data_IF_877675142624
#
_entry.id   IF_877675142624
#
_cell.length_a   1.000
_cell.length_b   1.000
_cell.length_c   1.000
_cell.angle_alpha   90.00
_cell.angle_beta   90.00
_cell.angle_gamma   90.00
#
_symmetry.space_group_name_H-M   'P 1'
#
loop_
_entity.id
_entity.type
_entity.pdbx_description
1 polymer ?
#
# COMPACT_ATOMS: atom_id res chain seq x y z
N UNK A 1 31.10 -14.96 17.20
CA UNK A 1 32.27 -15.20 15.69
C UNK A 1 32.47 -16.75 15.72
N UNK A 2 32.31 -17.19 17.07
CA UNK A 2 32.43 -19.14 17.33
C UNK A 2 31.67 -19.83 17.40
N UNK A 3 29.85 -19.15 16.77
CA UNK A 3 28.84 -19.68 17.33
C UNK A 3 28.49 -19.82 15.47
N UNK A 4 29.52 -19.26 14.63
CA UNK A 4 29.47 -19.55 13.64
C UNK A 4 29.37 -20.86 12.28
N UNK A 5 28.64 -21.24 11.85
CA UNK A 5 28.57 -22.75 11.41
C UNK A 5 30.17 -22.88 10.73
N UNK A 6 30.47 -22.36 9.80
CA UNK A 6 32.17 -22.45 9.06
C UNK A 6 33.47 -21.98 9.91
N UNK A 7 33.00 -21.34 11.34
CA UNK A 7 33.61 -21.09 11.90
C UNK A 7 34.91 -22.76 12.44
N UNK A 8 36.47 -22.42 12.18
CA UNK A 8 37.12 -23.58 12.30
C UNK A 8 37.91 -22.94 13.24
N UNK A 9 38.04 -23.61 14.27
CA UNK A 9 39.29 -23.21 15.66
C UNK A 9 40.10 -24.11 15.22
N UNK A 10 40.73 -24.69 14.26
CA UNK A 10 41.60 -25.18 13.66
C UNK A 10 42.60 -24.62 12.64
N UNK A 11 42.45 -24.09 11.99
CA UNK A 11 42.35 -23.05 10.88
C UNK A 11 43.63 -21.64 11.35
N UNK A 12 44.77 -22.53 11.34
CA UNK A 12 45.90 -21.06 11.84
C UNK A 12 46.03 -19.87 11.19
N UNK A 13 45.22 -19.74 10.11
CA UNK A 13 45.49 -18.40 9.18
C UNK A 13 44.28 -17.62 10.02
N UNK A 14 43.25 -18.24 10.42
CA UNK A 14 41.96 -17.89 11.22
C UNK A 14 41.17 -17.18 9.96
N UNK A 15 41.56 -17.77 8.97
CA UNK A 15 41.04 -17.28 7.52
C UNK A 15 39.76 -18.16 7.48
N UNK A 16 38.65 -17.56 8.24
CA UNK A 16 37.25 -18.30 8.05
C UNK A 16 36.62 -17.72 6.48
N UNK A 17 35.56 -18.58 5.95
CA UNK A 17 35.12 -17.88 4.93
C UNK A 17 33.90 -17.21 5.54
N UNK A 18 33.62 -16.03 5.15
CA UNK A 18 31.81 -15.16 5.24
C UNK A 18 30.76 -15.99 4.95
N UNK A 19 29.91 -16.11 5.55
CA UNK A 19 28.47 -16.46 4.75
C UNK A 19 28.07 -15.47 3.61
N UNK A 20 27.98 -16.30 2.71
CA UNK A 20 26.94 -14.94 1.78
C UNK A 20 25.86 -15.38 1.48
N UNK A 21 24.83 -14.65 1.09
CA UNK A 21 23.25 -15.00 0.76
C UNK A 21 22.84 -14.59 -0.18
N UNK A 22 22.06 -14.82 -0.82
CA UNK A 22 21.26 -14.23 -1.80
C UNK A 22 20.31 -13.16 -1.49
N UNK A 23 19.87 -13.05 -0.87
CA UNK A 23 18.93 -11.97 -0.21
C UNK A 23 19.00 -11.46 1.49
N UNK A 24 18.85 -10.24 1.81
CA UNK A 24 19.34 -9.76 3.19
C UNK A 24 18.02 -9.32 3.23
N UNK A 25 17.11 -9.24 4.39
CA UNK A 25 15.91 -8.29 4.82
C UNK A 25 16.65 -8.09 6.19
N UNK A 26 16.47 -6.51 6.75
CA UNK A 26 17.10 -6.37 8.21
C UNK A 26 16.14 -5.26 8.47
N UNK A 27 16.16 -5.29 9.43
CA UNK A 27 15.15 -4.31 10.38
C UNK A 27 15.78 -3.87 12.05
N UNK A 28 17.51 -3.29 12.07
CA UNK A 28 18.41 -3.29 13.05
C UNK A 28 17.85 -1.76 13.97
N UNK A 29 18.27 -2.31 14.95
CA UNK A 29 17.87 -1.34 16.52
C UNK A 29 18.21 0.34 15.50
N UNK A 30 17.51 1.38 15.50
CA UNK A 30 17.73 2.50 15.10
C UNK A 30 18.53 3.33 16.19
N UNK A 31 19.76 3.99 15.37
CA UNK A 31 20.73 5.31 16.18
C UNK A 31 21.18 4.12 17.40
N UNK A 32 21.11 3.37 17.50
CA UNK A 32 21.98 2.44 18.48
C UNK A 32 23.70 2.58 18.58
N UNK A 33 24.12 2.89 19.88
CA UNK A 33 25.50 3.16 20.21
C UNK A 33 26.46 2.01 20.15
N UNK A 34 27.44 1.98 19.14
CA UNK A 34 28.19 1.43 19.01
C UNK A 34 30.13 1.35 19.21
N UNK A 35 30.39 0.48 19.28
CA UNK A 35 32.00 0.26 18.98
C UNK A 35 32.61 0.39 17.73
N UNK A 36 33.08 1.15 17.82
CA UNK A 36 33.46 2.17 16.03
C UNK A 36 35.24 2.41 16.05
N UNK A 37 36.02 1.85 17.25
CA UNK A 37 37.56 2.41 17.49
C UNK A 37 38.09 1.27 16.51
N UNK A 38 39.31 1.47 15.69
CA UNK A 38 40.10 0.44 14.63
C UNK A 38 39.39 -0.73 14.27
N UNK A 39 37.69 -0.07 13.38
CA UNK A 39 37.18 -0.61 12.04
C UNK A 39 37.59 0.25 11.04
N UNK A 40 38.55 0.53 10.72
CA UNK A 40 39.02 1.60 9.38
C UNK A 40 39.04 0.71 8.67
N UNK A 41 40.03 -0.47 8.62
CA UNK A 41 40.78 -1.66 8.54
C UNK A 41 39.95 -2.82 7.70
N UNK A 42 39.10 -3.14 8.30
CA UNK A 42 37.86 -3.96 8.73
C UNK A 42 37.01 -4.10 7.33
N UNK A 43 37.17 -4.93 6.59
CA UNK A 43 36.89 -5.66 5.06
C UNK A 43 35.78 -4.80 4.83
N UNK A 44 34.61 -4.93 5.78
CA UNK A 44 33.16 -4.25 5.76
C UNK A 44 33.27 -2.78 5.57
N UNK A 45 34.08 -2.09 6.33
CA UNK A 45 34.39 -0.55 6.63
C UNK A 45 35.33 0.10 5.44
N UNK A 46 36.33 -1.02 5.44
CA UNK A 46 37.51 -0.19 4.79
C UNK A 46 37.50 0.78 3.36
N UNK A 47 36.47 -0.05 2.74
CA UNK A 47 35.72 0.78 1.39
C UNK A 47 35.03 1.78 1.26
N UNK A 48 34.17 1.98 2.50
CA UNK A 48 33.14 2.94 2.55
C UNK A 48 33.44 4.06 4.24
N UNK A 49 34.49 3.61 4.67
CA UNK A 49 34.01 4.16 6.56
C UNK A 49 33.51 4.15 7.25
N UNK A 50 33.50 4.15 8.37
CA UNK A 50 33.11 3.45 9.78
C UNK A 50 31.81 4.82 10.08
N UNK A 51 30.96 4.26 10.50
CA UNK A 51 29.66 5.10 10.89
C UNK A 51 30.11 5.52 12.56
N UNK A 52 29.37 6.47 12.77
CA UNK A 52 30.03 7.41 13.90
C UNK A 52 29.45 7.01 15.44
N UNK A 53 30.01 6.60 16.37
CA UNK A 53 29.48 5.55 17.55
C UNK A 53 28.46 6.04 18.07
N UNK A 54 27.62 7.42 18.13
CA UNK A 54 26.42 7.22 18.45
C UNK A 54 25.12 6.51 17.57
N UNK A 55 25.83 5.70 16.01
CA UNK A 55 24.79 5.67 15.37
C UNK A 55 24.99 4.84 14.93
N UNK A 56 24.79 3.16 14.78
CA UNK A 56 25.42 2.55 14.29
C UNK A 56 24.20 2.17 12.62
N UNK A 57 24.04 3.19 12.28
CA UNK A 57 22.48 2.74 11.27
C UNK A 57 23.38 2.21 9.80
N UNK A 58 24.11 2.66 9.75
CA UNK A 58 25.27 2.67 8.42
C UNK A 58 26.04 1.24 8.82
N UNK A 59 26.70 1.18 10.16
CA UNK A 59 27.77 -0.19 10.38
C UNK A 59 26.45 -1.63 10.29
N UNK A 60 25.27 -1.60 10.42
CA UNK A 60 24.55 -2.53 9.82
C UNK A 60 24.07 -2.62 8.66
N UNK A 61 23.92 -1.12 8.15
CA UNK A 61 23.71 -1.82 6.55
C UNK A 61 25.12 -2.34 6.11
N UNK A 62 26.28 -1.51 6.33
CA UNK A 62 27.66 -2.01 5.76
C UNK A 62 28.12 -3.65 5.59
N UNK A 63 27.32 -3.98 7.11
CA UNK A 63 28.03 -5.68 7.76
C UNK A 63 27.18 -6.40 6.78
N UNK A 64 25.64 -6.46 6.59
CA UNK A 64 24.50 -7.08 6.12
C UNK A 64 24.98 -7.07 4.38
N UNK A 65 25.55 -5.73 3.59
CA UNK A 65 26.01 -5.56 2.37
C UNK A 65 27.45 -6.39 2.33
N UNK A 66 28.01 -6.54 3.02
CA UNK A 66 29.64 -7.18 3.18
C UNK A 66 28.68 -8.81 3.24
N UNK A 67 28.02 -9.30 2.96
CA UNK A 67 26.70 -11.19 3.22
C UNK A 67 26.06 -10.77 2.10
N UNK A 68 25.86 -9.76 1.34
CA UNK A 68 25.29 -10.01 -0.17
C UNK A 68 26.16 -10.63 -1.48
N UNK A 69 25.91 -11.56 -1.78
CA UNK A 69 26.47 -12.03 -3.34
C UNK A 69 26.45 -10.96 -3.82
N UNK A 70 27.71 -11.59 -4.99
CA UNK A 70 27.50 -10.41 -6.10
C UNK A 70 26.23 -10.11 -7.29
N UNK A 71 25.29 -11.05 -7.05
CA UNK A 71 23.82 -10.67 -7.61
C UNK A 71 22.86 -10.93 -6.77
N UNK A 72 22.88 -10.98 -5.52
CA UNK A 72 22.45 -10.75 -4.59
C UNK A 72 21.49 -9.48 -4.37
N UNK A 73 20.33 -9.55 -3.19
CA UNK A 73 20.18 -8.56 -3.11
C UNK A 73 19.64 -7.94 -1.64
N UNK A 74 19.45 -6.50 -1.23
CA UNK A 74 19.71 -6.84 0.60
C UNK A 74 18.06 -5.64 0.46
N UNK A 75 17.83 -5.54 1.41
CA UNK A 75 16.59 -4.62 2.10
C UNK A 75 16.76 -4.22 3.63
N UNK A 76 17.10 -2.71 3.66
CA UNK A 76 17.28 -2.46 4.98
C UNK A 76 16.24 -1.47 5.39
N UNK A 77 15.49 -1.61 6.87
CA UNK A 77 14.63 -0.83 7.07
C UNK A 77 15.32 0.28 8.57
N UNK A 78 15.52 1.64 7.97
CA UNK A 78 16.69 2.91 8.48
C UNK A 78 15.47 3.97 8.85
N UNK A 79 16.04 4.78 9.55
CA UNK A 79 15.75 6.21 10.26
C UNK A 79 15.74 7.05 8.87
N UNK A 80 14.66 7.58 8.67
CA UNK A 80 15.01 8.72 7.81
C UNK A 80 16.14 9.66 7.65
N UNK A 81 16.68 9.86 8.95
CA UNK A 81 18.05 10.97 8.75
C UNK A 81 18.93 10.56 8.56
N UNK A 82 19.32 8.57 8.53
CA UNK A 82 20.68 8.73 7.08
C UNK A 82 20.65 8.92 5.60
N UNK A 83 19.43 9.51 5.29
CA UNK A 83 19.58 10.38 4.03
C UNK A 83 20.16 11.25 3.68
N UNK A 84 20.38 11.95 5.39
CA UNK A 84 20.67 13.51 4.89
C UNK A 84 21.94 13.96 6.07
N UNK A 85 22.28 13.26 6.88
CA UNK A 85 23.32 13.49 8.16
C UNK A 85 24.69 13.96 7.52
N UNK A 86 25.17 14.41 7.97
CA UNK A 86 26.47 14.85 7.55
C UNK A 86 27.83 14.41 7.93
N UNK A 87 28.89 14.30 7.68
CA UNK A 87 30.16 13.78 8.11
C UNK A 87 30.45 12.09 7.68
N UNK A 88 30.78 11.53 8.90
CA UNK A 88 31.21 10.03 8.28
C UNK A 88 29.49 9.35 7.72
N UNK A 89 28.43 9.92 7.62
CA UNK A 89 27.32 9.12 7.41
C UNK A 89 27.28 9.69 5.85
N UNK A 90 27.45 10.90 5.59
CA UNK A 90 27.69 11.30 4.06
C UNK A 90 28.55 10.59 3.08
N UNK A 91 30.03 10.42 4.06
CA UNK A 91 30.93 9.80 2.97
C UNK A 91 30.63 8.61 2.92
N UNK A 92 29.96 7.89 3.92
CA UNK A 92 29.30 6.37 3.30
C UNK A 92 28.50 6.47 2.36
N UNK A 93 27.58 7.22 2.42
CA UNK A 93 26.52 7.71 1.42
C UNK A 93 27.32 7.79 -0.33
N UNK A 94 28.27 8.84 0.20
CA UNK A 94 28.89 9.28 -1.17
C UNK A 94 29.32 7.82 -1.92
N UNK A 95 30.57 7.21 -0.93
CA UNK A 95 30.66 5.83 -1.21
C UNK A 95 29.94 4.66 -1.96
N UNK A 96 29.06 4.20 -1.45
CA UNK A 96 27.91 3.66 -1.66
C UNK A 96 27.27 3.92 -3.22
N UNK A 97 27.17 5.40 -3.45
CA UNK A 97 26.29 6.05 -4.47
C UNK A 97 27.51 5.82 -5.42
N UNK A 98 28.67 6.25 -5.52
CA UNK A 98 30.08 5.98 -6.67
C UNK A 98 30.01 4.40 -6.95
N UNK A 99 29.81 3.70 -5.50
CA UNK A 99 30.25 2.32 -6.15
C UNK A 99 28.85 1.52 -6.72
N UNK A 100 28.32 2.54 -7.07
CA UNK A 100 26.61 2.02 -7.55
C UNK A 100 25.84 1.11 -6.53
N UNK A 101 25.89 1.04 -5.25
CA UNK A 101 25.23 0.34 -4.51
C UNK A 101 23.74 0.28 -4.39
N UNK A 102 23.35 1.62 -3.89
CA UNK A 102 22.34 1.72 -3.81
C UNK A 102 20.91 1.69 -4.93
N UNK A 103 20.60 1.09 -5.12
CA UNK A 103 19.00 0.83 -5.92
C UNK A 103 18.25 1.66 -5.73
N UNK A 104 17.07 1.33 -4.56
CA UNK A 104 16.17 2.18 -4.77
C UNK A 104 15.98 2.94 -2.85
N UNK A 105 15.47 3.94 -3.04
CA UNK A 105 14.98 4.51 -1.43
C UNK A 105 13.51 4.62 -1.39
N UNK A 106 12.98 3.86 -0.90
CA UNK A 106 11.57 4.01 -0.36
C UNK A 106 10.61 4.61 0.90
N UNK A 107 10.73 5.81 0.74
CA UNK A 107 9.98 6.41 2.35
C UNK A 107 8.74 5.51 2.22
N UNK A 108 8.99 5.13 4.13
CA UNK A 108 7.59 4.94 4.55
C UNK A 108 6.94 5.68 5.18
N UNK A 109 5.04 5.68 5.67
CA UNK A 109 4.45 6.40 6.72
C UNK A 109 5.59 6.72 7.96
N UNK A 110 5.27 7.68 8.49
CA UNK A 110 5.07 7.82 9.98
C UNK A 110 4.29 6.84 10.58
N UNK A 111 4.71 6.81 12.29
CA UNK A 111 3.77 6.00 13.19
C UNK A 111 3.58 4.75 12.25
N UNK A 112 4.49 3.91 11.32
CA UNK A 112 4.05 2.56 10.99
C UNK A 112 4.58 1.14 11.98
N UNK A 113 6.03 1.73 12.80
CA UNK A 113 6.43 0.84 14.03
C UNK A 113 6.06 0.80 15.12
N UNK A 114 5.80 -0.23 15.74
CA UNK A 114 6.06 0.37 17.81
C UNK A 114 7.05 1.18 17.93
N UNK A 115 6.93 1.81 19.14
CA UNK A 115 7.45 2.68 20.14
C UNK A 115 7.90 3.60 19.26
N UNK A 116 8.08 4.03 18.10
CA UNK A 116 8.43 5.11 16.93
C UNK A 116 7.63 5.80 16.51
N UNK A 117 7.72 7.30 16.36
CA UNK A 117 6.60 7.97 15.58
C UNK A 117 7.16 8.56 13.95
N UNK A 118 8.76 8.29 14.32
CA UNK A 118 9.71 8.89 12.97
C UNK A 118 9.38 8.16 12.02
N UNK A 119 9.38 8.96 10.52
CA UNK A 119 9.10 8.03 9.49
C UNK A 119 10.28 7.41 9.25
N UNK A 120 10.19 6.34 8.50
CA UNK A 120 11.74 5.32 8.11
C UNK A 120 11.28 5.31 7.06
N UNK A 121 12.75 4.81 6.47
CA UNK A 121 12.64 4.34 4.88
C UNK A 121 13.13 2.49 4.58
N UNK A 122 12.74 2.21 3.71
CA UNK A 122 13.48 1.06 2.83
C UNK A 122 14.68 1.14 2.03
N UNK A 123 15.48 1.13 2.50
CA UNK A 123 17.09 1.37 1.26
C UNK A 123 17.55 -0.27 0.68
N UNK A 124 17.00 -0.08 -0.56
CA UNK A 124 17.65 -1.47 -1.31
C UNK A 124 18.77 -1.26 -2.02
N UNK A 125 19.95 -2.36 -1.91
CA UNK A 125 21.18 -2.45 -2.16
C UNK A 125 21.33 -3.72 -2.99
N UNK A 126 22.53 -3.52 -3.68
CA UNK A 126 22.97 -4.19 -4.64
C UNK A 126 24.31 -4.62 -4.99
N UNK A 127 25.20 -6.11 -4.65
CA UNK A 127 26.57 -5.61 -5.14
C UNK A 127 26.70 -4.89 -6.57
N UNK A 128 25.72 -6.02 -7.91
CA UNK A 128 26.47 -5.18 -8.89
C UNK A 128 24.99 -5.12 -10.00
N UNK A 129 25.45 -4.07 -10.17
CA UNK A 129 23.85 -3.85 -11.05
C UNK A 129 24.08 -2.92 -12.09
N UNK A 130 23.71 -2.82 -13.31
CA UNK A 130 23.65 -2.84 -14.61
C UNK A 130 23.40 -0.74 -14.89
N UNK A 131 22.25 -0.38 -13.79
CA UNK A 131 22.06 0.81 -14.02
C UNK A 131 22.86 1.68 -13.12
N UNK A 132 22.94 2.84 -13.54
CA UNK A 132 23.55 3.56 -12.21
C UNK A 132 22.60 4.82 -12.16
N UNK A 133 21.06 5.01 -11.89
CA UNK A 133 20.32 5.90 -11.40
C UNK A 133 19.56 5.33 -10.60
N UNK A 134 19.20 5.80 -9.65
CA UNK A 134 18.43 5.47 -8.01
C UNK A 134 17.26 5.52 -8.24
N UNK A 135 16.29 4.81 -8.19
CA UNK A 135 14.97 4.83 -8.10
C UNK A 135 14.56 5.59 -6.64
N UNK A 136 13.84 6.74 -6.59
CA UNK A 136 13.00 7.00 -5.17
C UNK A 136 11.51 6.82 -5.51
N UNK A 137 10.60 6.27 -4.03
CA UNK A 137 10.03 6.20 -3.64
C UNK A 137 9.47 6.97 -2.48
N UNK A 138 8.09 8.04 -2.76
CA UNK A 138 7.46 8.41 -1.91
C UNK A 138 6.25 7.67 -1.69
N UNK A 139 6.18 6.72 -0.35
CA UNK A 139 5.18 5.80 -0.14
C UNK A 139 4.49 6.42 1.40
N UNK A 140 5.10 7.60 1.81
CA UNK A 140 5.06 8.22 2.93
C UNK A 140 2.96 8.82 3.39
N UNK A 141 2.46 8.42 2.32
CA UNK A 141 1.22 9.12 2.17
C UNK A 141 0.00 7.51 2.18
N UNK A 142 0.86 6.57 1.38
CA UNK A 142 0.40 5.49 1.42
C UNK A 142 0.17 5.13 3.04
N UNK A 143 -1.04 5.09 3.26
CA UNK A 143 -1.83 4.05 4.70
C UNK A 143 -2.78 4.43 5.20
N UNK A 144 -3.71 3.87 5.88
CA UNK A 144 -4.79 3.29 6.51
C UNK A 144 -4.34 3.59 8.24
N UNK A 145 -4.99 4.14 8.96
CA UNK A 145 -5.49 4.58 10.42
C UNK A 145 -5.73 3.14 10.80
N UNK A 146 -4.64 2.66 11.77
CA UNK A 146 -4.89 1.42 12.40
C UNK A 146 -5.12 1.47 14.23
N UNK A 147 -5.88 1.45 14.97
CA UNK A 147 -5.66 2.60 16.38
C UNK A 147 -4.98 3.68 16.09
N UNK A 148 -3.47 3.23 16.93
CA UNK A 148 -2.82 4.72 16.98
C UNK A 148 -1.60 4.42 15.88
N UNK A 149 -1.68 3.56 14.84
CA UNK A 149 -0.58 3.44 14.10
C UNK A 149 -1.24 3.37 12.70
N UNK A 150 0.10 3.75 11.45
CA UNK A 150 -0.28 4.10 10.39
C UNK A 150 -0.03 2.30 9.76
N UNK A 151 -0.82 2.08 9.04
CA UNK A 151 -0.67 0.39 8.08
C UNK A 151 -0.41 0.45 6.83
N UNK A 152 0.50 -0.06 5.66
CA UNK A 152 0.35 -0.42 4.50
C UNK A 152 -0.96 -1.25 4.25
N UNK A 153 -1.72 -0.49 3.37
CA UNK A 153 -2.48 -1.80 2.78
C UNK A 153 -1.96 -3.35 1.75
N UNK A 154 -2.29 -3.94 1.57
CA UNK A 154 -1.95 -5.14 0.49
C UNK A 154 -1.77 -4.71 -0.84
N UNK A 155 -2.58 -3.34 -1.34
CA UNK A 155 -2.55 -2.70 -2.37
C UNK A 155 -1.35 -2.13 -2.26
N UNK A 156 -1.05 -1.04 -1.30
CA UNK A 156 -0.04 -0.19 -1.02
C UNK A 156 1.36 -0.99 -1.19
N UNK A 157 1.38 -2.26 -0.93
CA UNK A 157 2.90 -2.94 -0.79
C UNK A 157 3.04 -3.57 -2.63
N UNK A 158 1.82 -3.79 -2.99
CA UNK A 158 2.03 -4.32 -4.06
C UNK A 158 2.24 -3.41 -4.92
N UNK A 159 1.79 -1.72 -4.97
CA UNK A 159 1.83 -0.57 -5.76
C UNK A 159 3.34 -0.39 -5.24
N UNK A 160 4.33 -0.23 -4.25
CA UNK A 160 5.74 -0.04 -3.68
C UNK A 160 6.60 -1.11 -4.75
N UNK A 161 6.07 -2.49 -4.77
CA UNK A 161 6.62 -3.60 -5.37
C UNK A 161 6.61 -4.10 -6.87
N UNK A 162 5.66 -3.43 -7.42
CA UNK A 162 5.68 -2.91 -9.01
C UNK A 162 6.33 -2.12 -9.66
N UNK A 163 6.32 -1.02 -8.77
CA UNK A 163 7.10 0.40 -9.12
C UNK A 163 8.44 0.06 -9.22
N UNK A 164 8.79 -0.49 -8.08
CA UNK A 164 10.20 -1.11 -7.81
C UNK A 164 11.03 -1.96 -8.86
N UNK A 165 10.25 -3.06 -9.44
CA UNK A 165 10.09 -4.10 -10.81
C UNK A 165 10.08 -3.96 -11.74
N UNK A 166 9.03 -2.91 -12.27
CA UNK A 166 9.13 -2.28 -13.57
C UNK A 166 10.17 -1.14 -13.75
N UNK A 167 10.47 -0.16 -12.64
CA UNK A 167 11.66 0.68 -12.74
C UNK A 167 11.23 1.42 -13.28
N UNK A 168 9.81 1.47 -13.53
CA UNK A 168 9.02 2.58 -14.92
C UNK A 168 8.50 3.94 -14.13
N UNK A 169 8.54 4.71 -13.18
CA UNK A 169 7.47 5.39 -12.83
C UNK A 169 6.82 6.67 -14.01
N UNK A 170 5.42 6.12 -13.41
CA UNK A 170 4.57 6.98 -14.41
C UNK A 170 4.01 7.97 -14.07
N UNK A 171 3.99 7.84 -12.08
CA UNK A 171 3.76 9.50 -11.54
C UNK A 171 5.10 10.02 -10.97
N UNK A 172 5.54 11.06 -11.65
CA UNK A 172 6.57 11.57 -10.72
C UNK A 172 6.35 12.07 -9.33
N UNK A 173 5.25 12.34 -9.04
CA UNK A 173 4.69 12.85 -7.58
C UNK A 173 4.98 11.65 -6.53
N UNK A 174 5.13 10.34 -7.18
CA UNK A 174 5.26 9.10 -6.21
C UNK A 174 6.48 8.56 -6.45
N UNK A 175 7.02 8.31 -7.81
CA UNK A 175 8.49 7.96 -8.05
C UNK A 175 8.67 7.85 -8.77
N UNK A 176 10.33 8.46 -8.74
CA UNK A 176 11.24 8.88 -9.59
C UNK A 176 12.89 8.25 -9.82
N UNK A 177 13.20 7.93 -11.38
CA UNK A 177 14.59 7.45 -11.57
C UNK A 177 15.21 8.94 -11.68
N UNK A 178 16.59 8.67 -10.42
CA UNK A 178 17.23 9.92 -9.84
C UNK A 178 18.32 9.50 -10.54
N UNK A 179 19.18 10.19 -11.72
CA UNK A 179 20.78 9.81 -12.20
C UNK A 179 21.62 10.77 -11.41
N UNK A 180 23.01 9.61 -11.22
CA UNK A 180 23.86 9.87 -10.00
C UNK A 180 24.91 11.55 -9.96
N UNK A 181 24.21 11.78 -11.25
CA UNK A 181 24.83 12.91 -11.69
C UNK A 181 23.82 14.26 -10.80
N UNK A 182 22.97 13.89 -10.81
CA UNK A 182 22.12 14.87 -10.23
C UNK A 182 21.96 14.56 -8.79
N UNK A 183 22.76 13.58 -8.08
CA UNK A 183 22.48 12.96 -6.58
C UNK A 183 24.30 13.87 -6.22
N UNK A 184 25.10 13.84 -7.15
CA UNK A 184 26.49 14.47 -7.05
C UNK A 184 25.58 15.87 -7.24
N UNK A 185 24.74 16.88 -7.60
CA UNK A 185 24.88 18.07 -7.76
C UNK A 185 24.10 18.51 -6.32
N UNK A 186 23.27 17.75 -5.62
CA UNK A 186 22.78 17.50 -4.72
C UNK A 186 23.40 17.02 -3.35
N UNK A 187 25.01 17.20 -3.46
CA UNK A 187 26.10 16.61 -2.27
C UNK A 187 25.52 15.55 -2.28
N UNK A 188 25.26 14.17 -2.30
CA UNK A 188 24.69 12.80 -1.93
C UNK A 188 23.86 12.77 -0.90
N UNK A 189 22.93 13.99 -0.78
CA UNK A 189 22.27 14.52 -0.02
C UNK A 189 20.80 13.61 -0.37
N UNK A 190 20.33 12.67 0.04
CA UNK A 190 19.34 11.35 -0.45
C UNK A 190 17.98 11.84 -0.33
N UNK A 191 18.09 12.98 0.67
CA UNK A 191 16.49 12.94 1.24
C UNK A 191 15.35 13.39 -0.08
N UNK A 192 13.75 12.58 0.24
CA UNK A 192 13.25 12.31 -0.78
C UNK A 192 12.33 13.63 -1.43
N UNK A 193 12.04 14.37 -0.97
CA UNK A 193 11.62 16.03 -1.37
C UNK A 193 12.26 16.71 -2.33
N UNK A 194 13.49 16.22 -1.90
CA UNK A 194 14.87 16.68 -3.19
C UNK A 194 14.47 16.66 -4.62
N UNK A 195 13.81 15.42 -4.67
CA UNK A 195 13.60 14.64 -6.01
C UNK A 195 12.28 14.26 -6.28
N UNK A 196 11.16 14.30 -5.11
CA UNK A 196 10.19 13.47 -5.58
C UNK A 196 8.72 15.49 -4.27
N UNK A 197 8.70 15.80 -5.56
CA UNK A 197 7.21 16.75 -4.76
C UNK A 197 6.16 16.02 -4.83
N UNK A 198 5.95 15.84 -3.40
CA UNK A 198 4.71 15.02 -3.24
C UNK A 198 4.09 16.06 -2.65
N UNK A 199 4.01 17.19 -2.27
CA UNK A 199 3.07 17.99 -1.57
C UNK A 199 2.10 18.05 -1.80
N UNK A 200 0.63 18.50 -1.49
CA UNK A 200 -0.57 19.18 -2.09
C UNK A 200 0.00 20.78 -2.56
N UNK A 201 -0.45 20.97 -3.45
CA UNK A 201 0.08 22.11 -4.02
C UNK A 201 -1.14 22.88 -3.35
N UNK A 202 -0.92 23.98 -2.63
CA UNK A 202 -1.51 25.21 -2.31
C UNK A 202 -2.64 25.61 -3.20
N UNK A 203 -3.93 25.99 -2.43
CA UNK A 203 -4.92 26.16 -3.27
C UNK A 203 -4.87 27.67 -3.92
N UNK A 204 -5.31 27.93 -4.89
CA UNK A 204 -5.02 28.51 -5.48
C UNK A 204 -6.17 29.58 -5.79
N UNK A 205 -6.32 30.65 -5.13
CA UNK A 205 -7.52 31.03 -5.07
C UNK A 205 -7.50 32.61 -6.15
N UNK A 206 -8.74 32.32 -7.07
CA UNK A 206 -8.33 33.56 -8.41
C UNK A 206 -9.16 34.52 -7.56
N UNK A 207 -8.52 35.32 -7.70
CA UNK A 207 -9.21 36.73 -6.82
C UNK A 207 -10.06 37.27 -7.77
N UNK A 208 -10.27 37.37 -9.27
CA UNK A 208 -10.82 37.79 -9.94
C UNK A 208 -11.88 36.87 -10.43
N UNK A 209 -11.79 35.92 -10.50
CA UNK A 209 -12.88 34.43 -10.61
C UNK A 209 -14.03 34.63 -9.10
N UNK A 210 -13.27 35.00 -8.31
CA UNK A 210 -14.36 35.09 -6.70
C UNK A 210 -14.93 36.67 -7.09
N UNK A 211 -14.21 37.39 -7.63
CA UNK A 211 -15.21 39.21 -7.63
C UNK A 211 -15.86 39.05 -8.87
N UNK A 212 -15.56 38.76 -9.98
CA UNK A 212 -16.59 39.02 -11.40
C UNK A 212 -17.09 37.93 -11.78
N UNK A 213 -16.70 36.52 -11.17
CA UNK A 213 -17.62 35.23 -11.64
C UNK A 213 -16.35 34.44 -13.20
N UNK A 214 -17.37 33.66 -13.44
CA UNK A 214 -15.75 32.46 -14.62
C UNK A 214 -15.14 31.53 -13.93
N UNK A 215 -14.66 30.62 -14.43
CA UNK A 215 -14.26 29.46 -14.26
C UNK A 215 -12.77 29.84 -14.85
N UNK A 216 -11.34 29.87 -14.29
CA UNK A 216 -10.18 30.15 -14.51
C UNK A 216 -10.02 29.09 -15.36
N UNK A 217 -9.49 28.75 -16.82
CA UNK A 217 -9.18 27.68 -17.33
C UNK A 217 -7.91 26.95 -17.04
N UNK A 218 -7.31 27.36 -16.30
CA UNK A 218 -6.23 26.80 -15.70
C UNK A 218 -6.60 25.94 -14.53
N UNK A 219 -7.27 26.17 -14.55
CA UNK A 219 -8.33 25.22 -12.76
C UNK A 219 -8.81 23.96 -14.13
N UNK A 220 -9.64 24.05 -15.23
CA UNK A 220 -9.95 23.26 -15.63
C UNK A 220 -8.88 22.28 -16.48
N UNK A 221 -7.61 22.60 -16.53
CA UNK A 221 -6.60 22.27 -17.25
C UNK A 221 -5.92 21.14 -16.59
N UNK A 222 -6.18 21.60 -14.71
CA UNK A 222 -5.64 20.49 -13.98
C UNK A 222 -6.76 19.30 -13.96
N UNK A 223 -7.75 18.81 -14.51
CA UNK A 223 -8.41 18.01 -14.85
C UNK A 223 -8.09 17.33 -16.12
N UNK A 224 -6.66 18.01 -16.76
CA UNK A 224 -6.09 16.47 -17.81
C UNK A 224 -6.62 15.45 -18.13
N UNK A 225 -6.64 14.67 -17.12
CA UNK A 225 -6.75 13.07 -17.21
C UNK A 225 -8.19 12.77 -17.55
N UNK A 226 -9.06 13.57 -17.24
CA UNK A 226 -10.19 13.20 -17.41
C UNK A 226 -10.33 13.76 -18.94
N UNK A 227 -9.81 14.87 -19.35
CA UNK A 227 -10.31 15.66 -20.77
C UNK A 227 -9.43 14.46 -21.76
N UNK A 228 -8.55 13.61 -21.64
CA UNK A 228 -7.80 12.68 -22.23
C UNK A 228 -8.83 11.77 -22.42
N UNK A 229 -9.57 11.08 -21.04
CA UNK A 229 -10.17 9.72 -21.17
C UNK A 229 -11.98 10.16 -21.88
N UNK A 230 -11.95 11.28 -21.79
CA UNK A 230 -13.12 11.50 -22.53
C UNK A 230 -13.06 13.50 -22.78
N UNK A 231 -12.33 13.21 -25.01
CA UNK A 231 -12.10 14.25 -25.60
C UNK A 231 -12.97 14.89 -25.77
N UNK A 232 -14.38 14.49 -26.36
CA UNK A 232 -15.55 15.33 -26.65
C UNK A 232 -16.08 16.33 -25.22
N UNK A 233 -16.07 15.87 -23.79
CA UNK A 233 -16.74 16.63 -22.55
C UNK A 233 -16.49 18.03 -22.34
N UNK A 234 -15.17 18.16 -22.18
CA UNK A 234 -14.55 19.42 -22.27
C UNK A 234 -15.67 20.59 -22.92
N UNK A 235 -15.40 20.18 -24.13
CA UNK A 235 -15.95 21.21 -24.93
C UNK A 235 -17.77 21.13 -24.82
N UNK A 236 -18.49 20.47 -24.06
CA UNK A 236 -19.78 20.05 -23.92
C UNK A 236 -20.04 21.00 -22.73
N UNK A 237 -19.12 20.90 -22.15
CA UNK A 237 -19.55 21.48 -20.75
C UNK A 237 -19.41 22.99 -20.38
N UNK A 238 -18.13 23.44 -21.23
CA UNK A 238 -17.68 24.80 -21.47
C UNK A 238 -17.69 25.43 -22.50
N UNK A 239 -17.87 26.88 -22.18
CA UNK A 239 -18.18 27.55 -23.37
C UNK A 239 -16.70 28.10 -24.18
N UNK A 240 -16.13 28.51 -25.73
CA UNK A 240 -15.09 28.75 -25.69
C UNK A 240 -15.20 30.20 -25.37
N UNK A 241 -14.26 30.87 -25.18
CA UNK A 241 -13.49 32.10 -24.29
C UNK A 241 -12.25 32.16 -25.13
N UNK A 242 -12.40 33.31 -25.57
CA UNK A 242 -10.68 34.06 -25.05
C UNK A 242 -9.94 34.83 -24.52
N UNK A 243 -10.84 35.06 -23.14
CA UNK A 243 -10.43 35.36 -21.63
C UNK A 243 -9.61 34.16 -21.17
N UNK A 244 -8.65 34.47 -19.93
CA UNK A 244 -8.78 33.26 -19.30
C UNK A 244 -9.39 32.75 -18.51
N UNK A 245 -10.77 32.95 -18.46
CA UNK A 245 -11.67 32.70 -18.07
C UNK A 245 -12.63 31.58 -18.66
N UNK A 246 -14.22 31.09 -18.49
CA UNK A 246 -15.06 30.61 -19.30
C UNK A 246 -16.00 30.37 -18.27
N UNK A 247 -17.08 29.93 -18.79
CA UNK A 247 -18.43 29.69 -18.39
C UNK A 247 -18.87 28.23 -18.46
N UNK A 248 -19.68 27.56 -17.73
CA UNK A 248 -20.59 26.67 -18.29
C UNK A 248 -21.72 26.65 -19.48
N UNK A 249 -21.69 25.67 -20.45
CA UNK A 249 -22.30 25.75 -21.14
C UNK A 249 -23.66 24.78 -21.10
N UNK A 250 -24.10 24.75 -19.79
CA UNK A 250 -24.95 24.04 -19.31
C UNK A 250 -25.52 24.40 -17.94
N UNK A 251 -26.37 24.27 -17.08
CA UNK A 251 -26.86 23.97 -16.28
C UNK A 251 -26.81 22.84 -15.44
N UNK A 252 -27.27 21.47 -16.02
CA UNK A 252 -27.64 20.45 -15.86
C UNK A 252 -25.88 19.38 -15.90
N UNK A 253 -24.76 19.75 -15.29
CA UNK A 253 -23.38 19.00 -15.54
C UNK A 253 -23.78 17.65 -15.70
N UNK A 254 -24.75 16.83 -14.71
CA UNK A 254 -25.04 15.76 -14.96
C UNK A 254 -25.58 15.23 -15.61
N UNK A 255 -26.40 15.25 -15.97
CA UNK A 255 -27.03 14.68 -17.51
C UNK A 255 -25.92 15.01 -18.58
N UNK A 256 -25.09 16.00 -18.81
CA UNK A 256 -24.51 16.34 -19.96
C UNK A 256 -23.06 14.55 -19.51
N UNK A 257 -22.82 15.02 -18.41
CA UNK A 257 -21.78 13.56 -18.79
C UNK A 257 -22.08 12.27 -18.73
N UNK A 258 -23.43 11.85 -17.98
CA UNK A 258 -23.84 10.62 -18.40
C UNK A 258 -24.42 10.47 -19.76
N UNK A 259 -24.42 11.65 -20.62
CA UNK A 259 -24.99 11.34 -21.38
C UNK A 259 -23.98 11.42 -23.02
N UNK A 260 -22.70 11.54 -22.48
CA UNK A 260 -21.59 11.35 -23.06
C UNK A 260 -21.30 10.61 -23.83
N UNK A 261 -20.81 10.39 -25.23
CA UNK A 261 -20.53 9.30 -25.66
C UNK A 261 -19.56 8.98 -25.74
N UNK A 262 -18.51 9.18 -25.15
CA UNK A 262 -16.69 8.61 -24.64
C UNK A 262 -17.13 8.11 -22.85
N UNK A 263 -18.44 9.08 -22.56
CA UNK A 263 -18.26 8.34 -20.83
C UNK A 263 -19.53 7.11 -21.12
N UNK A 264 -20.56 7.30 -22.14
CA UNK A 264 -20.75 5.89 -22.25
C UNK A 264 -19.99 4.79 -22.26
N UNK A 265 -19.02 4.65 -23.92
CA UNK A 265 -18.51 3.77 -24.08
C UNK A 265 -16.72 3.48 -23.14
N UNK A 266 -16.88 4.52 -22.13
CA UNK A 266 -15.72 4.14 -20.74
C UNK A 266 -16.80 2.93 -20.05
N UNK A 267 -17.96 3.32 -20.15
CA UNK A 267 -18.86 2.59 -19.03
C UNK A 267 -18.89 1.60 -19.48
N UNK A 268 -19.36 1.17 -21.21
CA UNK A 268 -19.48 0.04 -21.46
C UNK A 268 -18.20 -1.30 -21.37
N UNK A 269 -17.55 -0.17 -22.14
CA UNK A 269 -15.74 -1.13 -22.20
C UNK A 269 -15.39 -1.54 -20.47
N UNK A 270 -15.37 -0.78 -19.66
CA UNK A 270 -15.31 -1.24 -18.23
C UNK A 270 -16.05 -2.52 -17.91
N UNK A 271 -17.51 -2.33 -18.13
CA UNK A 271 -18.26 -3.70 -17.88
C UNK A 271 -18.02 -4.72 -18.48
N UNK A 272 -17.92 -4.66 -20.16
CA UNK A 272 -17.40 -5.75 -20.99
C UNK A 272 -16.16 -6.21 -20.65
N UNK A 273 -14.92 -5.35 -19.86
CA UNK A 273 -13.79 -6.01 -19.62
C UNK A 273 -13.59 -7.17 -18.59
N UNK A 274 -14.57 -7.17 -17.56
CA UNK A 274 -14.65 -8.55 -16.79
C UNK A 274 -15.62 -9.30 -17.21
N UNK A 275 -17.11 -9.32 -18.43
CA UNK A 275 -17.46 -10.35 -18.48
C UNK A 275 -17.10 -11.85 -18.46
N UNK A 276 -15.82 -12.55 -19.20
CA UNK A 276 -15.42 -13.78 -18.83
C UNK A 276 -15.23 -13.81 -17.35
N UNK A 277 -14.55 -13.24 -16.61
CA UNK A 277 -13.89 -13.05 -15.38
C UNK A 277 -14.40 -14.19 -14.26
N UNK A 278 -15.83 -13.78 -14.37
CA UNK A 278 -16.41 -15.14 -13.25
C UNK A 278 -16.38 -16.30 -13.88
N UNK A 279 -16.32 -16.65 -15.01
CA UNK A 279 -15.79 -18.23 -15.76
C UNK A 279 -14.73 -18.25 -15.17
N UNK A 280 -13.36 -17.59 -15.47
CA UNK A 280 -12.41 -17.76 -15.11
C UNK A 280 -11.97 -18.11 -13.25
N UNK A 281 -12.82 -17.30 -12.78
CA UNK A 281 -12.59 -17.41 -11.40
C UNK A 281 -13.31 -19.05 -11.13
N UNK A 282 -14.30 -19.64 -11.58
CA UNK A 282 -14.96 -20.69 -11.54
C UNK A 282 -14.03 -21.77 -12.05
N UNK A 283 -13.32 -21.46 -12.96
CA UNK A 283 -12.84 -22.85 -13.62
C UNK A 283 -11.16 -22.56 -12.76
N UNK A 284 -10.60 -21.48 -11.99
CA UNK A 284 -9.40 -21.69 -11.54
C UNK A 284 -9.64 -22.08 -9.70
N UNK A 285 -10.80 -21.77 -9.50
CA UNK A 285 -10.69 -21.55 -7.92
C UNK A 285 -11.84 -23.08 -7.06
N UNK A 286 -12.47 -23.08 -8.18
CA UNK A 286 -13.84 -24.54 -8.50
C UNK A 286 -13.02 -25.68 -8.50
N UNK A 287 -13.27 -25.95 -10.08
CA UNK A 287 -12.80 -26.67 -10.65
C UNK A 287 -11.26 -27.76 -10.50
N UNK A 288 -10.82 -26.55 -10.82
CA UNK A 288 -9.16 -26.93 -10.23
C UNK A 288 -8.64 -26.88 -8.71
N UNK A 289 -9.40 -26.71 -7.96
CA UNK A 289 -9.68 -26.59 -6.32
C UNK A 289 -8.24 -26.80 -5.97
N UNK A 290 -8.33 -28.59 -6.43
CA UNK A 290 -7.40 -29.23 -5.56
C UNK A 290 -5.69 -29.16 -6.30
N UNK A 291 -5.22 -28.31 -7.39
CA UNK A 291 -4.32 -27.94 -7.74
C UNK A 291 -3.66 -26.87 -7.37
N UNK A 292 -4.72 -25.90 -6.86
CA UNK A 292 -4.16 -24.36 -6.49
C UNK A 292 -3.08 -24.58 -5.61
N UNK A 293 -2.06 -22.93 -5.75
CA UNK A 293 -1.19 -22.82 -4.66
C UNK A 293 -1.72 -21.59 -4.79
N UNK A 294 -1.91 -21.40 -3.15
CA UNK A 294 -2.57 -20.06 -2.98
C UNK A 294 -1.77 -18.85 -3.58
N UNK A 295 -0.45 -18.51 -3.07
CA UNK A 295 -0.19 -17.74 -3.41
C UNK A 295 0.26 -16.82 -5.09
N UNK A 296 0.46 -18.32 -5.47
CA UNK A 296 0.32 -18.10 -7.06
C UNK A 296 -0.81 -17.90 -7.57
N UNK A 297 -1.31 -18.00 -7.11
CA UNK A 297 -3.00 -18.37 -7.85
C UNK A 297 -3.56 -16.71 -7.66
N UNK A 298 -3.54 -16.25 -6.39
CA UNK A 298 -3.58 -14.60 -5.94
C UNK A 298 -2.84 -13.72 -6.97
N UNK A 299 -1.99 -13.84 -7.17
CA UNK A 299 -0.56 -13.53 -8.35
C UNK A 299 -1.63 -13.63 -9.98
N UNK A 300 -1.84 -14.87 -9.74
CA UNK A 300 -2.09 -14.99 -11.56
C UNK A 300 -3.50 -14.03 -11.55
N UNK A 301 -5.16 -14.27 -10.82
CA UNK A 301 -5.56 -13.38 -10.95
C UNK A 301 -5.51 -11.94 -10.68
N UNK A 302 -4.62 -11.86 -10.00
CA UNK A 302 -4.39 -9.93 -9.93
C UNK A 302 -3.88 -9.67 -11.08
N UNK A 303 -3.05 -10.30 -11.76
CA UNK A 303 -2.35 -10.19 -13.33
C UNK A 303 -3.42 -9.93 -14.23
N UNK A 304 -4.48 -10.60 -14.27
CA UNK A 304 -5.57 -10.72 -14.87
C UNK A 304 -6.54 -9.76 -14.48
N UNK A 305 -6.71 -9.02 -13.43
CA UNK A 305 -7.31 -7.89 -13.15
C UNK A 305 -6.14 -6.92 -13.62
N UNK A 306 -4.88 -6.65 -14.02
CA UNK A 306 -4.47 -5.76 -14.32
C UNK A 306 -4.69 -5.24 -15.68
N UNK A 307 -4.45 -6.62 -16.54
CA UNK A 307 -4.25 -6.53 -18.11
C UNK A 307 -6.05 -6.37 -18.02
N UNK A 308 -7.38 -6.74 -17.26
CA UNK A 308 -8.08 -5.93 -18.33
C UNK A 308 -8.88 -4.55 -17.68
N UNK A 309 -7.72 -3.70 -16.66
CA UNK A 309 -8.18 -2.73 -16.16
C UNK A 309 -7.15 -2.05 -17.26
N UNK A 310 -5.87 -2.52 -17.94
CA UNK A 310 -4.67 -1.82 -18.62
C UNK A 310 -5.35 -0.66 -19.57
N UNK A 311 -6.47 -0.91 -19.93
CA UNK A 311 -7.34 -0.01 -21.11
C UNK A 311 -8.02 0.94 -20.98
N UNK A 312 -8.04 1.07 -19.58
CA UNK A 312 -9.38 1.32 -19.17
C UNK A 312 -8.60 2.86 -17.91
N UNK A 313 -8.72 4.12 -18.78
CA UNK A 313 -8.40 5.02 -17.85
C UNK A 313 -9.20 5.18 -16.81
N UNK A 314 -8.64 5.78 -15.81
CA UNK A 314 -9.01 6.64 -14.34
C UNK A 314 -9.69 5.49 -13.54
N UNK A 315 -9.15 4.01 -13.67
CA UNK A 315 -9.21 3.33 -12.75
C UNK A 315 -8.20 2.79 -12.32
N UNK A 316 -8.05 2.92 -10.79
CA UNK A 316 -6.67 2.68 -10.07
C UNK A 316 -6.97 1.07 -10.00
N UNK A 317 -5.72 0.12 -10.67
CA UNK A 317 -5.70 -1.05 -10.69
C UNK A 317 -5.53 -1.51 -8.87
N UNK A 318 -4.81 -0.89 -8.66
CA UNK A 318 -3.70 -1.26 -6.75
C UNK A 318 -5.62 -1.26 -5.99
N UNK A 319 -6.81 -0.23 -6.59
CA UNK A 319 -7.72 -0.43 -5.58
C UNK A 319 -8.43 -1.54 -5.64
N UNK A 320 -8.69 -1.86 -7.08
CA UNK A 320 -9.17 -3.33 -7.64
C UNK A 320 -8.73 -4.70 -7.42
N UNK A 321 -6.55 -4.20 -6.66
CA UNK A 321 -5.62 -5.37 -5.99
C UNK A 321 -6.37 -5.42 -4.77
N UNK A 322 -6.90 -4.26 -3.66
CA UNK A 322 -7.20 -4.49 -2.94
C UNK A 322 -8.41 -5.51 -2.18
N UNK A 323 -9.64 -5.36 -3.30
CA UNK A 323 -10.80 -6.22 -3.08
C UNK A 323 -10.40 -7.16 -3.65
N UNK A 324 -9.58 -7.86 -4.50
CA UNK A 324 -9.42 -9.07 -4.51
C UNK A 324 -8.33 -9.46 -2.86
N UNK A 325 -7.71 -9.36 -2.32
CA UNK A 325 -6.80 -9.71 -1.30
C UNK A 325 -7.68 -9.30 -0.62
N UNK A 326 -8.70 -8.54 0.29
CA UNK A 326 -9.83 -8.75 1.03
C UNK A 326 -10.60 -9.76 1.03
N UNK A 327 -10.57 -10.57 0.00
CA UNK A 327 -11.90 -11.35 -0.54
C UNK A 327 -10.76 -12.68 -0.49
N UNK A 328 -9.64 -12.87 -0.89
CA UNK A 328 -9.10 -14.19 -1.30
C UNK A 328 -8.49 -14.68 -0.01
N UNK A 329 -8.08 -13.75 1.64
CA UNK A 329 -7.82 -14.20 2.45
C UNK A 329 -8.68 -15.07 2.49
N UNK A 330 -10.14 -15.11 2.63
CA UNK A 330 -11.01 -15.65 3.08
C UNK A 330 -11.43 -16.76 2.07
N UNK A 331 -11.15 -16.76 1.27
CA UNK A 331 -10.97 -17.98 -0.02
C UNK A 331 -9.61 -18.71 0.27
N UNK A 332 -8.50 -18.31 0.71
CA UNK A 332 -7.35 -19.04 0.96
C UNK A 332 -7.29 -19.80 1.86
N UNK A 333 -8.08 -19.43 2.64
CA UNK A 333 -8.65 -20.52 3.94
C UNK A 333 -8.94 -21.77 3.94
N UNK A 334 -10.29 -21.62 3.08
CA UNK A 334 -11.44 -22.79 2.46
C UNK A 334 -10.93 -23.47 1.54
N UNK A 335 -9.58 -23.21 0.56
CA UNK A 335 -9.05 -23.76 -0.37
C UNK A 335 -8.24 -24.93 0.30
N UNK A 336 -7.43 -24.29 1.49
CA UNK A 336 -6.50 -25.41 2.28
C UNK A 336 -7.62 -26.67 2.73
N UNK A 337 -8.94 -25.91 3.45
CA UNK A 337 -9.82 -26.96 4.21
C UNK A 337 -10.49 -27.95 3.22
N UNK A 338 -10.08 -27.75 1.72
CA UNK A 338 -10.68 -28.23 1.18
C UNK A 338 -9.91 -29.13 0.29
N UNK A 339 -8.30 -28.73 0.22
CA UNK A 339 -7.61 -29.12 -0.35
C UNK A 339 -7.12 -31.09 0.60
N UNK A 340 -7.08 -30.19 1.88
CA UNK A 340 -7.03 -31.12 2.88
C UNK A 340 -8.22 -32.50 3.44
N UNK A 341 -9.41 -32.03 3.39
CA UNK A 341 -10.56 -32.52 3.69
C UNK A 341 -11.60 -32.71 2.84
N UNK A 342 -11.05 -32.82 1.50
CA UNK A 342 -12.19 -32.70 0.72
C UNK A 342 -13.22 -31.82 0.12
N UNK A 343 -14.30 -31.85 -0.16
CA UNK A 343 -15.88 -31.52 -0.23
C UNK A 343 -16.23 -31.46 0.72
N UNK A 344 -16.06 -32.51 1.65
CA UNK A 344 -16.59 -32.60 2.61
C UNK A 344 -17.35 -31.75 3.37
N UNK A 345 -15.61 -31.15 3.81
CA UNK A 345 -15.58 -29.88 4.97
C UNK A 345 -16.97 -28.55 4.64
N UNK A 346 -17.47 -28.70 3.67
CA UNK A 346 -18.93 -28.15 3.40
C UNK A 346 -19.70 -28.54 4.12
N UNK A 347 -19.68 -29.62 4.40
CA UNK A 347 -21.36 -30.19 5.40
C UNK A 347 -20.81 -29.63 6.56
N UNK A 348 -19.72 -29.29 7.26
CA UNK A 348 -19.22 -29.62 8.61
C UNK A 348 -19.77 -28.18 9.06
N UNK A 349 -20.61 -28.48 10.54
CA UNK A 349 -20.84 -27.31 11.06
C UNK A 349 -20.38 -27.16 12.83
N UNK A 350 -19.70 -26.39 12.85
CA UNK A 350 -18.66 -25.58 14.28
C UNK A 350 -19.13 -24.73 15.15
N UNK A 351 -19.24 -25.47 16.50
CA UNK A 351 -19.44 -23.85 17.48
C UNK A 351 -18.76 -23.12 17.36
N UNK A 352 -19.61 -21.74 17.03
CA UNK A 352 -19.50 -20.55 16.86
C UNK A 352 -18.72 -19.87 18.00
N UNK A 353 -17.13 -19.32 18.36
CA UNK A 353 -16.79 -19.08 19.46
C UNK A 353 -16.76 -17.43 19.21
N UNK A 354 -17.32 -16.41 20.85
CA UNK A 354 -16.85 -15.15 20.40
C UNK A 354 -16.03 -14.88 21.90
N UNK A 355 -15.70 -13.69 21.32
CA UNK A 355 -14.67 -12.87 23.13
C UNK A 355 -15.70 -12.21 23.83
N UNK A 356 -16.20 -12.48 24.77
CA UNK A 356 -17.02 -11.49 25.69
C UNK A 356 -15.95 -10.98 26.81
N UNK A 357 -16.67 -9.53 27.11
CA UNK A 357 -15.79 -9.48 28.65
C UNK A 357 -16.66 -9.46 29.97
N UNK A 358 -16.18 -10.30 30.91
CA UNK A 358 -16.98 -10.46 31.83
C UNK A 358 -16.00 -10.16 33.09
N UNK A 359 -16.38 -9.61 34.02
CA UNK A 359 -15.46 -8.67 35.08
C UNK A 359 -14.57 -8.34 34.41
N UNK A 360 -13.99 -7.41 33.62
CA UNK A 360 -12.67 -7.35 33.12
C UNK A 360 -12.29 -8.14 32.28
N UNK A 361 -12.29 -9.26 31.96
CA UNK A 361 -12.06 -10.44 31.65
C UNK A 361 -12.33 -10.95 30.20
N UNK A 362 -11.68 -11.04 28.93
CA UNK A 362 -11.90 -11.52 28.01
C UNK A 362 -12.20 -13.01 27.89
N UNK A 363 -13.08 -13.45 27.98
CA UNK A 363 -13.44 -14.94 28.10
C UNK A 363 -14.24 -15.21 26.78
N UNK A 364 -14.02 -16.92 26.17
CA UNK A 364 -14.29 -17.35 24.91
C UNK A 364 -15.42 -18.05 25.25
N UNK A 365 -16.63 -17.52 24.74
CA UNK A 365 -18.09 -18.46 24.66
C UNK A 365 -18.60 -18.74 23.60
N UNK A 366 -19.44 -19.88 23.69
CA UNK A 366 -20.26 -20.36 22.70
C UNK A 366 -21.29 -19.57 22.31
N UNK A 367 -21.39 -19.08 20.81
CA UNK A 367 -22.47 -18.06 20.32
C UNK A 367 -23.09 -18.57 19.03
N UNK A 368 -23.63 -19.60 19.31
CA UNK A 368 -24.50 -20.83 18.52
C UNK A 368 -23.33 -21.54 17.31
N UNK A 369 -23.89 -21.59 16.35
CA UNK A 369 -23.03 -22.40 15.51
C UNK A 369 -22.49 -21.47 14.26
N UNK A 370 -21.78 -22.43 13.33
CA UNK A 370 -21.49 -21.87 11.82
C UNK A 370 -20.79 -22.39 10.75
N UNK A 371 -21.02 -22.47 9.68
CA UNK A 371 -20.65 -23.56 8.71
C UNK A 371 -19.03 -23.40 8.40
N UNK A 372 -18.32 -24.63 8.53
CA UNK A 372 -17.12 -24.72 8.74
C UNK A 372 -16.50 -23.93 7.27
N UNK A 373 -17.28 -23.93 5.89
CA UNK A 373 -16.87 -22.86 5.25
C UNK A 373 -18.05 -22.71 4.56
N UNK A 374 -19.29 -23.09 4.75
CA UNK A 374 -20.20 -22.36 3.77
C UNK A 374 -20.97 -21.28 5.19
N UNK A 375 -20.90 -20.16 5.07
CA UNK A 375 -21.81 -19.22 6.14
C UNK A 375 -23.07 -19.32 5.94
N UNK A 376 -24.00 -19.34 7.38
CA UNK A 376 -25.02 -19.49 7.33
C UNK A 376 -26.13 -18.59 6.53
N UNK A 377 -25.70 -16.97 6.33
CA UNK A 377 -26.77 -16.04 5.96
C UNK A 377 -26.38 -16.71 4.48
N UNK A 378 -25.50 -17.22 3.56
CA UNK A 378 -25.09 -17.44 2.45
C UNK A 378 -26.65 -18.90 2.27
N UNK A 379 -26.27 -19.60 3.44
CA UNK A 379 -26.99 -20.70 3.07
C UNK A 379 -28.43 -20.20 3.08
N UNK A 380 -28.92 -19.43 4.19
CA UNK A 380 -30.40 -18.65 4.21
C UNK A 380 -30.85 -18.01 3.21
N UNK A 381 -30.05 -17.33 2.74
CA UNK A 381 -30.10 -16.39 1.22
C UNK A 381 -30.76 -17.34 0.29
N UNK A 382 -29.91 -18.25 -0.14
CA UNK A 382 -30.45 -19.08 -1.12
C UNK A 382 -31.23 -20.05 -1.12
N UNK A 383 -31.28 -21.09 0.18
CA UNK A 383 -32.37 -21.92 0.35
C UNK A 383 -34.12 -21.67 1.07
N UNK A 384 -33.64 -20.59 1.50
CA UNK A 384 -34.79 -19.31 2.15
C UNK A 384 -35.03 -18.16 1.90
N UNK A 385 -35.01 -17.69 0.51
CA UNK A 385 -34.78 -16.47 0.17
C UNK A 385 -36.16 -15.53 0.38
N UNK A 386 -37.37 -16.09 0.44
CA UNK A 386 -38.26 -15.36 0.74
C UNK A 386 -38.08 -14.94 2.57
N UNK A 387 -38.04 -15.70 3.52
CA UNK A 387 -37.56 -15.67 4.82
C UNK A 387 -36.39 -14.84 4.87
N UNK A 388 -35.41 -14.66 4.54
CA UNK A 388 -33.99 -14.48 4.25
C UNK A 388 -34.58 -12.60 4.00
N UNK A 389 -35.42 -12.32 2.86
CA UNK A 389 -35.58 -10.82 2.34
C UNK A 389 -36.71 -10.60 3.55
N UNK A 390 -37.64 -10.96 4.29
CA UNK A 390 -38.30 -10.51 5.19
C UNK A 390 -37.72 -10.06 6.33
N UNK A 391 -36.65 -10.80 6.97
CA UNK A 391 -35.58 -10.72 8.17
C UNK A 391 -34.91 -9.56 7.73
N UNK A 392 -33.96 -9.58 6.37
CA UNK A 392 -33.28 -8.11 6.49
C UNK A 392 -34.34 -6.72 6.20
N UNK A 393 -35.71 -7.21 5.53
CA UNK A 393 -36.65 -6.05 5.86
C UNK A 393 -37.11 -5.60 7.37
N UNK A 394 -37.10 -6.44 8.09
CA UNK A 394 -37.33 -6.09 9.71
C UNK A 394 -36.60 -5.23 10.28
N UNK A 395 -35.12 -5.90 10.09
CA UNK A 395 -33.44 -5.80 10.09
C UNK A 395 -33.58 -4.09 9.96
N UNK A 396 -33.83 -3.51 8.55
CA UNK A 396 -33.48 -2.31 8.14
C UNK A 396 -34.87 -1.79 9.24
N UNK A 397 -35.60 -2.02 9.09
CA UNK A 397 -37.21 -1.16 9.98
C UNK A 397 -36.51 -0.52 11.24
N UNK A 398 -36.16 -1.47 11.92
CA UNK A 398 -35.74 -1.42 12.84
C UNK A 398 -34.33 -0.62 12.74
N UNK A 399 -33.60 -0.55 12.27
CA UNK A 399 -32.24 0.15 11.95
C UNK A 399 -33.20 1.63 12.27
N UNK A 400 -33.97 1.99 10.95
CA UNK A 400 -34.71 3.35 10.79
C UNK A 400 -35.34 3.54 11.96
N UNK A 401 -36.31 3.00 13.05
CA UNK A 401 -36.74 3.01 13.96
C UNK A 401 -35.66 3.66 15.24
N UNK A 402 -34.33 2.94 15.35
CA UNK A 402 -33.49 3.07 16.34
C UNK A 402 -32.79 4.51 15.98
N UNK A 403 -32.76 4.78 14.90
CA UNK A 403 -32.48 6.10 14.32
C UNK A 403 -33.19 7.15 14.18
N UNK A 404 -34.53 7.00 14.16
CA UNK A 404 -35.27 8.13 14.54
C UNK A 404 -35.53 8.42 15.62
N UNK A 405 -35.39 7.20 16.75
CA UNK A 405 -35.33 7.45 18.27
C UNK A 405 -34.04 8.05 18.42
N UNK A 406 -32.87 7.88 18.35
CA UNK A 406 -31.89 9.03 18.61
C UNK A 406 -31.91 10.17 18.15
N UNK A 407 -32.39 10.19 17.15
CA UNK A 407 -32.59 11.77 16.59
C UNK A 407 -33.84 13.13 17.36
N UNK A 408 -34.53 11.58 17.89
CA UNK A 408 -35.75 12.24 18.70
C UNK A 408 -35.13 12.74 20.14
N UNK A 409 -34.38 11.65 20.34
CA UNK A 409 -33.34 12.07 22.20
C UNK A 409 -32.56 13.38 21.65
N UNK A 410 -31.65 13.35 21.04
CA UNK A 410 -30.87 14.37 20.58
C UNK A 410 -31.61 16.09 20.14
N UNK A 411 -32.53 15.83 19.85
CA UNK A 411 -33.65 17.20 19.68
C UNK A 411 -34.13 17.36 21.09
N UNK A 412 -33.80 16.75 22.21
CA UNK A 412 -34.93 17.02 23.56
C UNK A 412 -33.45 18.29 24.15
N UNK A 413 -33.94 19.02 24.81
CA UNK A 413 -32.56 20.00 25.66
C UNK A 413 -32.45 18.66 26.96
N UNK A 414 -31.02 18.85 27.51
CA UNK A 414 -30.67 17.56 28.49
C UNK A 414 -31.72 18.29 29.83
N UNK A 415 -32.02 19.06 30.12
CA UNK A 415 -33.51 19.15 30.85
C UNK A 415 -34.73 18.34 30.87
N UNK A 416 -35.07 18.17 29.86
CA UNK A 416 -36.34 17.44 29.40
C UNK A 416 -36.04 16.01 29.57
N UNK A 417 -34.99 15.70 29.10
CA UNK A 417 -34.42 13.80 29.20
C UNK A 417 -34.33 13.17 30.43
N UNK A 418 -34.48 14.18 31.46
CA UNK A 418 -34.35 13.61 32.96
C UNK A 418 -35.90 13.72 33.18
N UNK A 419 -36.36 14.06 32.93
CA UNK A 419 -38.42 13.98 32.81
C UNK A 419 -38.49 12.15 32.99
N UNK A 420 -38.87 11.52 33.95
CA UNK A 420 -39.71 10.13 33.78
C UNK A 420 -39.71 9.44 32.98
N UNK A 421 -40.34 10.23 32.13
CA UNK A 421 -41.21 9.63 30.87
C UNK A 421 -40.86 9.24 29.50
N UNK A 422 -39.03 9.59 29.47
CA UNK A 422 -38.42 9.47 28.36
C UNK A 422 -37.27 8.44 28.75
N UNK A 423 -37.04 7.87 29.91
CA UNK A 423 -36.44 6.40 30.22
C UNK A 423 -36.66 5.34 29.07
#
# INVERSE_FOLDING_TARGET
DRDWPWFDENDPLHSYNPLYVDAVVSNPPYSQQWDNKDKESEPRYADYGVAPKGKADYAFLLHDLYHVKPDGIMTIVLPHGVLFRGKEEENIRRNLIEKNHIDAIIGLPANIFFGTGIPTIIMVLRQKREHTDTLFIDASRLSIKVGKQNKLTASDIKRIADTYIERNPQDPTFARLVSREEIRRNEYNLNIPRYIDSADKPEQWDAHSIMFGGLPKSEIDELASYWNAFPSLKGQLFRQSDTPYTSLNTEDITSVIYNNPDVQNWEHNYSTSFETFPATLHQRLIDNIMQVSKEKEQNSIAQIIFDNLSQIPLVDKYEAYQILDDNYRQIATDIEIIQSETFNATRVVEPKMVVKKKDGIDIEVQDGFQGRILPFDLVQKEMLTDSYNELQALLVAIADIDSSISDTKNSFEEDELQEPYYD
#
